data_IF_989375187172
#
_entry.id   IF_989375187172
#
_cell.length_a   1.000
_cell.length_b   1.000
_cell.length_c   1.000
_cell.angle_alpha   90.00
_cell.angle_beta   90.00
_cell.angle_gamma   90.00
#
_symmetry.space_group_name_H-M   'P 1'
#
loop_
_entity.id
_entity.type
_entity.pdbx_description
1 polymer ?
#
# COMPACT_ATOMS: atom_id res chain seq x y z
N UNK A 1 14.34 8.26 -14.77
CA UNK A 1 13.70 7.16 -14.51
C UNK A 1 11.89 6.95 -15.56
N UNK A 2 11.87 5.85 -16.10
CA UNK A 2 10.93 5.49 -16.93
C UNK A 2 9.82 5.22 -16.49
N UNK A 3 8.93 5.69 -17.06
CA UNK A 3 6.98 5.33 -16.62
C UNK A 3 7.32 3.69 -15.97
N UNK A 4 7.75 2.70 -16.95
CA UNK A 4 7.85 1.31 -16.38
C UNK A 4 8.51 1.24 -15.07
N UNK A 5 9.76 1.55 -14.92
CA UNK A 5 9.83 1.64 -13.28
C UNK A 5 9.66 2.47 -12.25
N UNK A 6 9.08 3.03 -12.72
CA UNK A 6 7.73 4.44 -11.67
C UNK A 6 6.52 2.54 -11.11
N UNK A 7 6.31 1.47 -12.46
CA UNK A 7 4.68 0.87 -11.80
C UNK A 7 5.44 -0.09 -11.04
N UNK A 8 6.62 -0.45 -11.59
CA UNK A 8 7.43 -1.29 -10.84
C UNK A 8 7.94 -1.37 -9.49
N UNK A 9 8.07 -0.09 -9.02
CA UNK A 9 8.25 0.29 -7.56
C UNK A 9 7.26 0.32 -7.07
N UNK A 10 6.00 1.22 -7.66
CA UNK A 10 4.68 1.29 -6.96
C UNK A 10 4.12 -0.33 -6.66
N UNK A 11 4.19 -1.05 -7.83
CA UNK A 11 3.90 -2.51 -7.72
C UNK A 11 4.33 -3.07 -6.25
N UNK A 12 5.80 -3.21 -6.17
CA UNK A 12 6.90 -3.37 -4.96
C UNK A 12 6.34 -2.86 -3.92
N UNK A 13 6.03 -1.83 -3.66
CA UNK A 13 5.66 -0.88 -2.13
C UNK A 13 3.85 -1.05 -2.30
N UNK A 14 3.85 -1.92 -3.03
CA UNK A 14 2.33 -1.84 -2.60
C UNK A 14 1.96 -3.22 -1.80
N UNK A 15 2.71 -4.22 -2.76
CA UNK A 15 3.00 -5.88 -1.59
C UNK A 15 3.67 -5.91 -0.05
N UNK A 16 4.88 -4.47 -0.37
CA UNK A 16 5.42 -4.17 0.97
C UNK A 16 4.39 -3.68 2.18
N UNK A 17 3.19 -2.71 1.46
CA UNK A 17 2.37 -2.38 2.00
C UNK A 17 1.16 -3.67 3.18
N UNK A 18 0.73 -4.01 1.90
CA UNK A 18 0.01 -5.26 2.16
C UNK A 18 0.47 -6.35 3.26
N UNK A 19 2.24 -6.14 3.44
CA UNK A 19 2.58 -6.83 4.63
C UNK A 19 2.64 -6.73 5.95
N UNK A 20 2.57 -5.50 5.41
CA UNK A 20 2.49 -4.36 6.96
C UNK A 20 1.41 -4.25 7.39
N UNK A 21 0.45 -3.98 6.93
CA UNK A 21 -1.23 -4.44 7.50
C UNK A 21 -1.27 -5.37 8.00
N UNK A 22 -0.83 -6.25 7.34
CA UNK A 22 -1.43 -7.54 8.07
C UNK A 22 -0.58 -8.02 9.33
N UNK A 23 0.54 -7.26 9.17
CA UNK A 23 1.63 -7.50 10.59
C UNK A 23 1.01 -6.37 11.28
N UNK A 24 0.30 -5.66 11.14
CA UNK A 24 -0.33 -4.58 11.91
C UNK A 24 -1.52 -5.23 12.70
N UNK A 25 -2.31 -5.63 11.69
CA UNK A 25 -3.55 -6.59 12.54
C UNK A 25 -3.22 -7.66 13.05
N UNK A 26 -2.04 -8.62 12.81
CA UNK A 26 -1.80 -9.39 13.31
C UNK A 26 -1.35 -9.03 14.99
N UNK A 27 -0.93 -7.74 15.04
CA UNK A 27 0.13 -7.26 16.56
C UNK A 27 -1.28 -7.01 17.18
N UNK A 28 -2.59 -6.82 16.49
CA UNK A 28 -4.00 -5.91 17.08
C UNK A 28 -4.66 -7.05 17.67
N UNK A 29 -5.07 -8.68 16.47
CA UNK A 29 -5.43 -9.52 17.20
C UNK A 29 -4.97 -10.37 18.14
N UNK A 30 -3.74 -10.80 17.67
CA UNK A 30 -3.04 -11.99 18.15
C UNK A 30 -2.05 -11.35 19.51
N UNK A 31 -2.10 -10.46 19.62
CA UNK A 31 -0.89 -9.94 20.89
C UNK A 31 -1.45 -9.16 21.92
N UNK A 32 -0.68 -8.57 22.97
CA UNK A 32 -1.40 -8.14 23.90
C UNK A 32 -0.82 -6.84 23.55
N UNK A 33 -0.10 -6.83 22.60
CA UNK A 33 0.63 -4.82 22.82
C UNK A 33 -0.04 -4.08 22.26
N UNK A 34 -1.42 -4.27 21.98
CA UNK A 34 -2.61 -3.20 21.36
C UNK A 34 -3.24 -2.91 23.23
N UNK A 35 -2.79 -3.38 24.21
CA UNK A 35 -3.06 -3.41 25.74
C UNK A 35 -2.43 -1.85 26.20
N UNK A 36 -1.25 -1.50 25.82
CA UNK A 36 -0.66 -0.58 26.06
C UNK A 36 -0.85 0.45 25.24
N UNK A 37 -0.59 1.51 25.01
CA UNK A 37 -1.01 3.24 24.23
C UNK A 37 0.34 3.32 23.44
N UNK A 38 1.46 2.98 24.00
CA UNK A 38 2.39 3.16 23.25
C UNK A 38 2.68 2.14 21.47
N UNK A 39 1.76 0.67 22.27
CA UNK A 39 1.44 -0.34 21.39
C UNK A 39 0.41 -0.10 20.58
N UNK A 40 -0.78 0.59 20.52
CA UNK A 40 -1.60 1.33 19.84
C UNK A 40 -1.44 2.11 19.04
N UNK A 41 -0.43 3.15 19.55
CA UNK A 41 0.26 3.88 18.50
C UNK A 41 1.17 3.40 17.58
N UNK A 42 2.26 2.52 17.58
CA UNK A 42 2.74 1.93 16.99
C UNK A 42 1.44 1.09 15.89
N UNK A 43 0.41 0.11 16.25
CA UNK A 43 -0.44 -0.41 15.59
C UNK A 43 -0.67 0.29 14.24
N UNK A 44 -1.36 1.95 15.14
CA UNK A 44 -2.33 2.40 14.13
C UNK A 44 -0.84 3.12 13.20
N UNK A 45 -0.27 3.45 13.54
CA UNK A 45 0.95 3.97 12.86
C UNK A 45 1.31 3.11 11.18
N UNK A 46 1.67 1.87 11.25
CA UNK A 46 1.64 0.58 10.96
C UNK A 46 0.80 0.72 9.81
N UNK A 47 -0.33 0.95 10.23
CA UNK A 47 -1.77 0.91 9.36
C UNK A 47 -1.58 1.86 8.74
N UNK A 48 -0.84 3.07 8.54
CA UNK A 48 -1.30 4.29 8.52
C UNK A 48 -0.45 4.26 7.09
N UNK A 49 0.91 3.85 7.40
CA UNK A 49 2.30 3.72 6.59
C UNK A 49 1.62 2.14 5.69
N UNK A 50 1.18 1.51 5.79
CA UNK A 50 1.06 0.60 5.15
C UNK A 50 0.22 0.71 4.42
N UNK A 51 -0.54 1.69 4.54
CA UNK A 51 -2.14 1.83 3.63
C UNK A 51 -1.67 2.88 2.28
N UNK A 52 -0.54 3.74 2.98
CA UNK A 52 -0.02 4.89 2.55
C UNK A 52 0.39 4.44 1.10
N UNK A 53 1.59 3.14 1.21
CA UNK A 53 1.95 2.30 0.48
C UNK A 53 1.51 1.79 -0.88
N UNK A 54 0.08 1.39 0.12
CA UNK A 54 -0.62 0.38 -1.06
C UNK A 54 -1.21 1.40 -1.76
N UNK A 55 -1.62 2.95 -2.07
CA UNK A 55 -2.36 4.14 -2.47
C UNK A 55 -1.72 3.43 -3.84
N UNK A 56 -0.46 4.37 -4.13
CA UNK A 56 -0.05 4.61 -5.49
C UNK A 56 -0.45 3.51 -6.63
N UNK A 57 -0.26 2.29 -6.24
CA UNK A 57 -0.12 1.35 -7.42
C UNK A 57 -1.41 1.00 -7.85
N UNK A 58 -2.58 1.07 -7.36
CA UNK A 58 -4.03 1.11 -8.19
C UNK A 58 -4.44 2.42 -8.58
N UNK A 59 -4.02 3.53 -8.51
CA UNK A 59 -3.94 4.69 -8.95
C UNK A 59 -3.15 4.94 -10.33
N UNK A 60 -1.92 4.16 -10.48
CA UNK A 60 -1.15 4.05 -11.72
C UNK A 60 -1.89 3.03 -12.70
N UNK A 61 -1.80 1.95 -11.83
CA UNK A 61 -2.89 1.58 -12.58
C UNK A 61 -4.30 1.46 -13.71
N UNK A 62 -5.08 2.54 -13.22
CA UNK A 62 -6.11 3.04 -13.89
C UNK A 62 -5.74 4.54 -14.62
N UNK A 63 -5.10 5.04 -14.70
CA UNK A 63 -4.00 6.05 -15.29
C UNK A 63 -3.46 5.40 -17.03
N UNK A 64 -2.29 4.21 -16.17
CA UNK A 64 -2.55 3.18 -17.24
C UNK A 64 -3.08 2.75 -18.18
N UNK A 65 -4.55 2.40 -17.50
CA UNK A 65 -5.50 1.87 -18.31
C UNK A 65 -6.10 2.73 -19.35
N UNK A 66 -6.71 3.98 -18.89
CA UNK A 66 -7.22 5.47 -19.25
C UNK A 66 -6.11 5.83 -20.47
N UNK A 67 -5.02 6.12 -20.64
CA UNK A 67 -3.89 6.03 -21.66
C UNK A 67 -3.80 4.92 -22.91
N UNK A 68 -4.33 4.01 -22.50
CA UNK A 68 -4.28 2.67 -23.72
C UNK A 68 -5.68 3.09 -24.07
N UNK A 69 -6.73 3.29 -23.22
CA UNK A 69 -8.36 3.49 -24.24
C UNK A 69 -7.80 4.85 -25.44
N UNK A 70 -7.44 5.94 -24.76
CA UNK A 70 -6.77 7.15 -25.66
C UNK A 70 -6.30 6.44 -27.02
N UNK A 71 -5.12 5.94 -27.28
CA UNK A 71 -4.71 5.35 -27.95
C UNK A 71 -5.24 3.84 -28.57
N UNK A 72 -6.51 3.46 -28.47
CA UNK A 72 -6.89 2.66 -29.50
C UNK A 72 -8.23 3.38 -29.61
N UNK A 73 -8.64 4.61 -29.32
CA UNK A 73 -10.34 4.84 -29.80
C UNK A 73 -9.63 5.71 -30.88
N UNK A 74 -8.45 6.39 -32.02
CA UNK A 74 -7.54 6.87 -33.09
C UNK A 74 -7.36 5.45 -33.71
#
# INVERSE_FOLDING_TARGET
MNWQNWMRIAHWGHGLGILLVIAAAWGYFATDVSNELTGMVAIASAFAIGLLMMAPYPVMLFISWARKQDRTGN
#
